data_IF_550518549569
#
_entry.id   IF_550518549569
#
_cell.length_a   1.000
_cell.length_b   1.000
_cell.length_c   1.000
_cell.angle_alpha   90.00
_cell.angle_beta   90.00
_cell.angle_gamma   90.00
#
_symmetry.space_group_name_H-M   'P 1'
#
loop_
_entity.id
_entity.type
_entity.pdbx_description
1 polymer ?
#
# COMPACT_ATOMS: atom_id res chain seq x y z
N UNK A 1 -7.49 6.30 1.41
CA UNK A 1 -6.19 6.50 1.05
C UNK A 1 -5.28 7.10 2.19
N UNK A 2 -5.46 6.98 3.78
CA UNK A 2 -4.09 7.03 4.11
C UNK A 2 -3.38 6.28 4.54
N UNK A 3 -3.88 4.69 4.70
CA UNK A 3 -2.76 3.89 4.89
C UNK A 3 -1.36 3.67 4.00
N UNK A 4 -2.18 3.99 2.74
CA UNK A 4 -1.17 4.18 1.54
C UNK A 4 -0.01 4.83 1.18
N UNK A 5 -0.41 6.19 2.08
CA UNK A 5 0.69 7.54 1.93
C UNK A 5 1.13 7.15 3.43
N UNK A 6 0.97 6.78 4.54
CA UNK A 6 1.38 6.03 5.62
C UNK A 6 2.81 5.17 4.84
N UNK A 7 1.97 4.13 4.32
CA UNK A 7 3.39 2.85 4.20
C UNK A 7 4.52 3.61 2.79
N UNK A 8 3.74 4.85 2.63
CA UNK A 8 4.89 5.26 1.42
C UNK A 8 5.81 6.60 2.41
N UNK A 9 5.21 6.85 3.75
CA UNK A 9 6.02 7.71 4.49
C UNK A 9 6.03 9.08 4.56
N UNK A 10 4.79 9.50 3.51
CA UNK A 10 3.99 10.78 3.03
C UNK A 10 3.25 11.11 3.93
N UNK A 11 3.21 10.84 5.53
CA UNK A 11 2.26 11.33 5.96
C UNK A 11 2.93 12.07 7.47
N UNK A 12 2.80 13.64 8.20
CA UNK A 12 2.88 13.90 9.49
C UNK A 12 2.44 12.85 10.67
N UNK A 13 3.19 13.31 11.41
CA UNK A 13 2.89 12.35 12.66
C UNK A 13 1.83 12.80 13.23
N UNK A 14 0.52 13.45 13.29
CA UNK A 14 -0.67 13.53 13.36
C UNK A 14 -1.57 12.18 12.66
N UNK A 15 -1.40 11.84 11.26
CA UNK A 15 -1.70 11.12 10.45
C UNK A 15 -1.32 9.80 10.99
N UNK A 16 0.23 9.77 10.82
CA UNK A 16 0.77 8.59 11.61
C UNK A 16 0.06 8.31 12.63
N UNK A 17 0.11 8.69 13.84
CA UNK A 17 -0.41 8.27 14.99
C UNK A 17 -1.91 7.61 14.73
N UNK A 18 -2.42 8.53 14.03
CA UNK A 18 -3.88 8.01 13.48
C UNK A 18 -4.15 6.42 12.72
N UNK A 19 -3.29 6.72 12.13
CA UNK A 19 -3.43 5.50 11.21
C UNK A 19 -2.72 4.15 11.79
N UNK A 20 -1.93 4.16 13.04
CA UNK A 20 -0.88 3.33 13.79
C UNK A 20 -2.34 3.16 14.80
N UNK A 21 -3.16 3.83 15.73
CA UNK A 21 -4.01 3.08 16.19
C UNK A 21 -5.04 2.76 15.41
N UNK A 22 -5.64 3.19 14.37
CA UNK A 22 -6.71 2.58 13.34
C UNK A 22 -5.95 0.84 13.17
N UNK A 23 -4.83 0.54 12.81
CA UNK A 23 -4.24 -0.91 12.14
C UNK A 23 -4.21 -1.41 13.54
N UNK A 24 -4.03 -0.97 15.07
CA UNK A 24 -3.77 -1.66 16.46
C UNK A 24 -5.04 -2.20 17.01
N UNK A 25 -6.26 -1.59 15.94
CA UNK A 25 -7.62 -1.91 16.31
C UNK A 25 -8.42 -2.96 15.01
N UNK A 26 -8.29 -2.66 14.01
CA UNK A 26 -8.39 -2.91 12.95
C UNK A 26 -7.75 -4.35 11.98
N UNK A 27 -8.23 -5.88 12.37
CA UNK A 27 -7.15 -6.71 11.25
C UNK A 27 -7.40 -6.65 9.85
N UNK A 28 -8.65 -5.90 9.71
CA UNK A 28 -8.86 -6.34 8.03
C UNK A 28 -7.83 -5.37 7.39
N UNK A 29 -7.94 -4.04 8.08
CA UNK A 29 -7.16 -3.26 7.73
C UNK A 29 -5.48 -3.54 7.70
N UNK A 30 -5.37 -4.13 8.78
CA UNK A 30 -3.78 -4.81 9.09
C UNK A 30 -3.03 -5.54 7.92
N UNK A 31 -3.87 -6.36 7.65
CA UNK A 31 -4.23 -7.86 6.80
C UNK A 31 -3.88 -7.17 5.26
N UNK A 32 -4.70 -5.99 5.02
CA UNK A 32 -4.59 -4.95 4.02
C UNK A 32 -3.16 -4.40 3.87
N UNK A 33 -2.80 -3.97 5.18
CA UNK A 33 -1.58 -3.04 4.86
C UNK A 33 0.09 -4.09 5.02
N UNK A 34 -0.33 -5.30 5.72
CA UNK A 34 0.70 -6.34 5.27
C UNK A 34 1.39 -6.98 4.27
N UNK A 35 -0.30 -6.82 3.13
CA UNK A 35 0.20 -7.26 2.14
C UNK A 35 0.68 -6.27 0.85
N UNK A 36 0.28 -5.05 1.32
CA UNK A 36 0.69 -4.43 0.45
C UNK A 36 2.37 -3.96 0.81
N UNK A 37 2.37 -4.14 1.90
CA UNK A 37 4.17 -4.04 2.38
C UNK A 37 4.96 -4.94 1.32
N UNK A 38 4.53 -6.21 1.44
CA UNK A 38 4.63 -7.64 0.90
C UNK A 38 4.81 -7.14 -0.40
N UNK A 39 3.98 -7.07 -1.35
CA UNK A 39 4.03 -6.85 -2.38
C UNK A 39 4.97 -5.55 -2.85
N UNK A 40 5.02 -4.51 -2.43
CA UNK A 40 5.93 -3.41 -2.71
C UNK A 40 7.92 -4.00 -2.33
N UNK A 41 8.10 -5.12 -1.55
CA UNK A 41 9.12 -5.43 -1.10
C UNK A 41 9.62 -6.28 -2.57
N UNK A 42 8.18 -7.36 -3.02
CA UNK A 42 8.70 -8.04 -4.10
C UNK A 42 8.71 -8.08 -5.00
N UNK A 43 8.17 -6.55 -5.56
CA UNK A 43 8.28 -5.25 -6.59
C UNK A 43 9.68 -4.30 -6.87
N UNK A 44 10.18 -4.24 -5.80
CA UNK A 44 11.34 -3.94 -5.08
C UNK A 44 12.58 -4.61 -6.04
N UNK A 45 12.78 -5.99 -4.97
CA UNK A 45 13.48 -6.96 -5.77
C UNK A 45 13.60 -7.28 -7.09
N UNK A 46 11.90 -7.52 -7.69
CA UNK A 46 11.58 -7.75 -8.73
C UNK A 46 12.96 -6.81 -10.02
N UNK A 47 12.27 -5.68 -9.86
CA UNK A 47 12.75 -4.21 -10.45
C UNK A 47 14.51 -4.18 -10.05
N UNK A 48 15.37 -4.58 -9.29
CA UNK A 48 16.47 -4.31 -8.44
C UNK A 48 17.23 -5.57 -9.56
N UNK A 49 16.31 -6.73 -10.03
CA UNK A 49 17.51 -7.51 -10.26
C UNK A 49 17.56 -7.83 -12.01
N UNK A 50 16.00 -6.58 -12.60
CA UNK A 50 16.40 -7.15 -14.22
C UNK A 50 15.45 -5.70 -14.15
N UNK A 51 16.34 -5.49 -16.02
CA UNK A 51 15.73 -3.98 -16.79
C UNK A 51 13.90 -3.92 -16.30
N UNK A 52 13.54 -3.17 -15.74
CA UNK A 52 12.28 -2.62 -15.34
C UNK A 52 11.20 -2.35 -16.82
N UNK A 53 10.64 -3.59 -17.00
CA UNK A 53 9.70 -3.62 -18.17
C UNK A 53 9.13 -1.81 -18.14
N UNK A 54 8.89 -1.84 -19.44
CA UNK A 54 8.02 -0.51 -20.05
C UNK A 54 6.70 -0.91 -19.36
N UNK A 55 6.34 0.29 -18.44
CA UNK A 55 4.93 0.01 -18.17
C UNK A 55 3.83 -0.82 -17.24
N UNK A 56 5.08 -0.87 -16.49
CA UNK A 56 4.65 -1.61 -14.75
C UNK A 56 4.22 -0.69 -14.33
N UNK A 57 4.70 -0.16 -14.30
CA UNK A 57 3.66 0.69 -13.14
C UNK A 57 2.36 1.04 -13.35
N UNK A 58 2.15 1.23 -14.86
CA UNK A 58 1.00 1.38 -15.15
C UNK A 58 -0.38 0.32 -15.31
N UNK A 59 0.59 -0.66 -15.11
CA UNK A 59 -0.24 -2.54 -15.19
C UNK A 59 -0.46 -2.77 -13.83
N UNK A 60 0.64 -2.40 -12.64
CA UNK A 60 0.27 -2.12 -11.15
C UNK A 60 -0.88 -1.25 -10.60
N UNK A 61 -0.68 -0.01 -11.06
CA UNK A 61 -1.80 0.57 -10.86
C UNK A 61 -3.29 0.26 -11.46
N UNK A 62 -3.25 -0.59 -12.87
CA UNK A 62 -4.28 -0.85 -13.26
C UNK A 62 -5.31 -2.20 -11.61
N UNK A 63 -4.08 -2.82 -11.59
CA UNK A 63 -4.45 -3.85 -10.89
C UNK A 63 -4.75 -3.91 -9.51
N UNK A 64 -3.86 -2.78 -8.72
CA UNK A 64 -3.90 -1.77 -7.02
C UNK A 64 -5.62 -1.31 -7.41
N UNK A 65 -5.72 -0.46 -8.45
CA UNK A 65 -7.35 0.47 -8.69
C UNK A 65 -8.18 -1.04 -8.49
N UNK A 66 -8.01 -1.89 -9.03
CA UNK A 66 -9.29 -3.27 -9.72
C UNK A 66 -9.20 -3.50 -7.63
N UNK A 67 -8.37 -3.77 -7.34
CA UNK A 67 -7.96 -4.52 -5.56
C UNK A 67 -8.74 -3.32 -4.81
N UNK A 68 -8.83 -2.45 -5.10
CA UNK A 68 -9.75 -1.20 -3.99
C UNK A 68 -11.51 -1.24 -4.28
N UNK A 69 -11.94 -1.84 -4.64
CA UNK A 69 -12.96 -1.82 -4.95
C UNK A 69 -13.72 -2.40 -3.66
N UNK A 70 -14.15 -1.91 -2.37
CA UNK A 70 -14.36 -1.92 -0.83
C UNK A 70 -15.18 -0.62 -0.31
N UNK A 71 -15.99 -0.48 -0.37
CA UNK A 71 -16.52 0.98 0.29
C UNK A 71 -15.66 1.73 1.22
N UNK A 72 -14.75 2.29 0.99
CA UNK A 72 -13.45 3.09 1.89
C UNK A 72 -14.91 4.04 2.40
N UNK A 73 -15.90 4.15 3.66
CA UNK A 73 -15.87 4.32 4.73
C UNK A 73 -15.08 4.34 5.78
N UNK A 74 -14.44 6.01 6.48
CA UNK A 74 -14.02 6.71 7.77
C UNK A 74 -12.62 6.73 7.81
#
# INVERSE_FOLDING_TARGET
REIERFLDHEVDEVIRARVERHLSGCNECTDKATFRVHLKALIQVKCAEHEVPDGLRDRLRTLLASADTGPDQG
#
